data_IF_820193163379
#
_entry.id   IF_820193163379
#
_cell.length_a   1.000
_cell.length_b   1.000
_cell.length_c   1.000
_cell.angle_alpha   90.00
_cell.angle_beta   90.00
_cell.angle_gamma   90.00
#
_symmetry.space_group_name_H-M   'P 1'
#
loop_
_entity.id
_entity.type
_entity.pdbx_description
1 polymer ?
#
# COMPACT_ATOMS: atom_id res chain seq x y z
N UNK A 1 60.40 39.17 1.33
CA UNK A 1 59.53 38.01 2.23
C UNK A 1 58.32 38.36 2.38
N UNK A 2 57.56 38.41 1.35
CA UNK A 2 55.82 38.78 2.08
C UNK A 2 55.15 37.60 2.73
N UNK A 3 54.33 37.53 3.77
CA UNK A 3 53.56 37.05 4.31
C UNK A 3 52.42 37.46 3.80
N UNK A 4 51.68 36.29 3.20
CA UNK A 4 50.19 36.56 2.71
C UNK A 4 49.24 35.43 3.59
N UNK A 5 48.52 35.76 4.61
CA UNK A 5 47.38 35.18 5.01
C UNK A 5 46.51 34.82 4.67
N UNK A 6 45.94 33.64 3.74
CA UNK A 6 44.69 33.77 3.60
C UNK A 6 44.25 32.33 3.97
N UNK A 7 44.16 32.02 4.55
CA UNK A 7 43.69 30.31 4.81
C UNK A 7 41.96 30.31 4.95
N UNK A 8 41.10 30.40 3.57
CA UNK A 8 39.78 30.47 3.77
C UNK A 8 39.27 28.76 4.64
N UNK A 9 38.69 29.37 5.74
CA UNK A 9 37.73 27.95 6.02
C UNK A 9 36.67 27.62 5.26
N UNK A 10 36.98 26.66 4.26
CA UNK A 10 36.17 26.22 3.32
C UNK A 10 35.66 25.18 4.38
N UNK A 11 33.85 24.90 3.90
CA UNK A 11 33.00 23.96 4.55
C UNK A 11 32.95 22.66 4.61
N UNK A 12 33.16 22.68 5.58
CA UNK A 12 33.27 20.77 6.23
C UNK A 12 31.92 20.54 6.57
N UNK A 13 30.37 20.71 6.42
CA UNK A 13 29.61 20.41 6.63
C UNK A 13 28.31 19.56 5.94
N UNK A 14 29.02 18.51 4.70
CA UNK A 14 28.01 17.80 4.44
C UNK A 14 28.95 16.60 4.36
N UNK A 15 28.66 15.26 5.09
CA UNK A 15 27.92 14.40 4.41
C UNK A 15 27.98 13.58 5.30
N UNK A 16 27.33 14.09 6.73
CA UNK A 16 27.25 13.69 7.91
C UNK A 16 25.52 13.41 8.87
N UNK A 17 24.65 13.45 8.01
CA UNK A 17 23.66 13.39 8.52
C UNK A 17 22.51 12.62 7.96
N UNK A 18 22.37 11.53 8.54
CA UNK A 18 21.63 10.27 8.53
C UNK A 18 20.14 10.97 7.77
N UNK A 19 18.81 10.06 7.64
CA UNK A 19 17.34 10.85 7.48
C UNK A 19 16.85 11.21 8.96
N UNK A 20 16.61 12.34 8.68
CA UNK A 20 15.69 13.28 10.20
C UNK A 20 14.91 11.86 10.43
N UNK A 21 14.88 12.12 12.02
CA UNK A 21 14.04 11.10 12.48
C UNK A 21 12.42 11.16 12.88
N UNK A 22 11.89 12.51 12.29
CA UNK A 22 10.89 12.68 11.75
C UNK A 22 10.55 11.83 10.21
N UNK A 23 11.17 12.03 9.35
CA UNK A 23 10.76 11.05 8.24
C UNK A 23 11.31 9.95 8.41
N UNK A 24 11.97 9.23 9.15
CA UNK A 24 11.95 7.60 9.63
C UNK A 24 10.73 7.41 10.56
N UNK A 25 10.07 8.21 10.93
CA UNK A 25 8.49 8.16 11.70
C UNK A 25 8.02 8.05 11.08
N UNK A 26 8.13 8.43 9.86
CA UNK A 26 7.07 9.02 8.88
C UNK A 26 6.82 7.71 8.00
N UNK A 27 7.74 7.14 7.43
CA UNK A 27 8.05 6.14 7.08
C UNK A 27 7.56 4.82 7.32
N UNK A 28 7.81 4.42 8.90
CA UNK A 28 7.53 3.62 9.77
C UNK A 28 6.20 3.58 9.39
N UNK A 29 5.73 5.13 10.15
CA UNK A 29 3.63 4.55 10.07
C UNK A 29 3.18 4.02 8.67
N UNK A 30 3.69 4.65 7.25
CA UNK A 30 3.42 4.35 6.07
C UNK A 30 3.49 3.22 6.01
N UNK A 31 4.88 2.14 6.44
CA UNK A 31 4.50 0.73 6.34
C UNK A 31 3.52 0.13 6.79
N UNK A 32 3.41 0.47 8.40
CA UNK A 32 2.82 0.16 9.75
C UNK A 32 1.15 -0.31 8.25
N UNK A 33 0.50 1.04 8.05
CA UNK A 33 -0.69 1.47 7.30
C UNK A 33 -0.71 0.61 6.33
N UNK A 34 0.34 0.01 5.10
CA UNK A 34 0.25 -0.26 3.95
C UNK A 34 0.05 -1.88 4.16
N UNK A 35 1.03 -1.88 5.52
CA UNK A 35 0.68 -3.45 6.16
C UNK A 35 -0.63 -3.95 6.27
N UNK A 36 -1.27 -3.22 7.16
CA UNK A 36 -2.74 -3.23 7.96
C UNK A 36 -3.63 -3.52 6.47
N UNK A 37 -4.00 -2.39 5.67
CA UNK A 37 -4.97 -2.49 4.49
C UNK A 37 -4.81 -3.95 3.81
N UNK A 38 -3.15 -4.27 3.25
CA UNK A 38 -2.94 -5.36 3.04
C UNK A 38 -3.24 -6.55 3.55
N UNK A 39 -3.16 -6.92 4.76
CA UNK A 39 -3.75 -7.95 5.79
C UNK A 39 -5.49 -8.25 5.68
N UNK A 40 -6.02 -7.02 5.75
CA UNK A 40 -7.32 -6.87 5.76
C UNK A 40 -7.84 -7.48 4.21
N UNK A 41 -6.86 -6.99 3.50
CA UNK A 41 -7.67 -7.49 1.82
C UNK A 41 -7.19 -8.93 1.65
N UNK A 42 -6.05 -9.41 2.41
CA UNK A 42 -5.69 -10.61 1.94
C UNK A 42 -6.66 -11.66 2.81
N UNK A 43 -6.85 -11.46 3.91
CA UNK A 43 -8.34 -12.07 4.90
C UNK A 43 -9.73 -12.00 4.61
N UNK A 44 -10.01 -10.78 3.82
CA UNK A 44 -11.19 -10.96 3.20
C UNK A 44 -11.16 -11.47 2.01
N UNK A 45 -10.65 -12.34 1.14
CA UNK A 45 -10.15 -13.42 0.25
C UNK A 45 -10.29 -14.47 0.63
N UNK A 46 -9.55 -14.95 1.57
CA UNK A 46 -9.25 -16.32 2.29
C UNK A 46 -10.29 -16.36 2.84
N UNK A 47 -11.10 -15.66 3.52
CA UNK A 47 -12.54 -16.17 4.43
C UNK A 47 -12.92 -15.86 3.06
N UNK A 48 -14.02 -15.41 2.52
CA UNK A 48 -14.81 -15.67 1.55
C UNK A 48 -15.16 -16.76 0.90
N UNK A 49 -14.20 -17.54 0.73
CA UNK A 49 -14.17 -19.05 0.02
C UNK A 49 -14.58 -20.01 1.20
N UNK A 50 -14.34 -19.53 2.69
CA UNK A 50 -14.61 -20.58 3.58
C UNK A 50 -16.20 -20.46 4.50
N UNK A 51 -16.39 -19.20 4.71
CA UNK A 51 -17.80 -18.79 4.87
C UNK A 51 -18.91 -18.78 4.32
N UNK A 52 -19.98 -19.39 4.56
CA UNK A 52 -21.42 -19.91 3.80
C UNK A 52 -21.74 -18.66 3.63
N UNK A 53 -22.09 -18.41 2.40
CA UNK A 53 -22.97 -17.32 1.84
C UNK A 53 -24.30 -17.16 2.83
N UNK A 54 -23.86 -15.48 3.02
CA UNK A 54 -25.51 -14.92 3.95
C UNK A 54 -26.66 -15.78 3.69
N UNK A 55 -27.30 -16.27 4.55
CA UNK A 55 -28.41 -16.95 4.24
C UNK A 55 -29.19 -16.01 3.52
N UNK A 56 -30.24 -16.86 2.74
CA UNK A 56 -31.36 -15.69 2.06
C UNK A 56 -32.22 -15.34 2.61
N UNK A 57 -32.82 -14.08 2.50
CA UNK A 57 -33.44 -13.64 3.63
C UNK A 57 -34.87 -14.38 3.99
N UNK A 58 -34.65 -14.71 5.49
CA UNK A 58 -36.06 -15.88 5.59
C UNK A 58 -37.51 -14.90 4.87
N UNK A 59 -38.50 -15.84 4.56
CA UNK A 59 -39.22 -15.05 3.61
C UNK A 59 -40.24 -14.02 4.88
N UNK A 60 -40.87 -12.97 4.56
CA UNK A 60 -41.27 -12.03 5.97
C UNK A 60 -42.52 -12.36 6.82
N UNK A 61 -41.69 -13.14 7.92
CA UNK A 61 -42.89 -13.46 9.02
C UNK A 61 -43.50 -12.00 9.42
N UNK A 62 -44.75 -12.15 9.49
CA UNK A 62 -45.63 -10.94 10.13
C UNK A 62 -45.45 -10.73 11.27
N UNK A 63 -44.77 -10.34 12.23
CA UNK A 63 -44.85 -9.71 13.44
C UNK A 63 -43.84 -9.24 14.04
N UNK A 64 -44.44 -7.80 14.46
CA UNK A 64 -44.50 -6.76 15.41
C UNK A 64 -42.54 -7.15 16.16
N UNK A 65 -42.23 -5.68 15.90
CA UNK A 65 -41.36 -4.72 16.93
C UNK A 65 -40.86 -5.63 18.20
N UNK A 66 -39.42 -5.46 17.71
CA UNK A 66 -38.39 -4.52 18.50
C UNK A 66 -37.27 -4.36 18.09
N UNK A 67 -37.14 -2.85 18.26
CA UNK A 67 -35.99 -2.35 17.33
C UNK A 67 -34.45 -2.37 18.32
N UNK A 68 -33.74 -3.52 17.76
CA UNK A 68 -32.35 -4.18 18.36
C UNK A 68 -31.44 -3.40 17.06
N UNK A 69 -31.23 -2.40 17.04
CA UNK A 69 -30.41 -1.75 15.79
C UNK A 69 -28.80 -2.19 16.43
N UNK A 70 -28.60 -3.84 15.97
CA UNK A 70 -27.07 -4.09 16.28
C UNK A 70 -26.40 -3.08 15.32
N UNK A 71 -25.38 -2.18 15.50
CA UNK A 71 -24.44 -1.67 14.52
C UNK A 71 -24.01 -2.27 13.55
N UNK A 72 -24.16 -2.54 12.08
CA UNK A 72 -23.86 -3.39 11.22
C UNK A 72 -22.17 -3.39 10.93
N UNK A 73 -20.96 -4.03 11.00
CA UNK A 73 -20.11 -3.22 11.27
C UNK A 73 -19.70 -2.71 9.99
N UNK A 74 -19.64 -1.40 9.67
CA UNK A 74 -19.44 -0.43 8.40
C UNK A 74 -18.20 -1.10 7.87
N UNK A 75 -19.03 -1.58 6.49
CA UNK A 75 -17.79 -2.51 6.03
C UNK A 75 -17.33 -1.54 4.66
N UNK A 76 -16.23 -1.38 5.14
CA UNK A 76 -14.97 -0.42 4.30
C UNK A 76 -14.90 -0.85 2.82
N UNK A 77 -15.73 -0.97 1.45
CA UNK A 77 -15.33 -1.49 -0.05
C UNK A 77 -13.56 -1.59 0.10
N UNK A 78 -13.72 -2.72 -0.56
CA UNK A 78 -12.07 -3.60 -0.72
C UNK A 78 -11.52 -2.21 -1.56
N UNK A 79 -12.19 -1.57 -2.68
CA UNK A 79 -11.03 -0.58 -3.80
C UNK A 79 -10.96 0.51 -2.27
N UNK A 80 -12.02 0.53 -1.66
CA UNK A 80 -11.27 1.85 -0.61
C UNK A 80 -9.90 1.06 -0.05
N UNK A 81 -9.90 0.75 0.62
CA UNK A 81 -8.53 -0.66 1.58
C UNK A 81 -7.19 -0.23 0.37
N UNK A 82 -7.97 -0.45 -0.66
CA UNK A 82 -6.41 -0.99 -1.95
C UNK A 82 -5.95 0.68 -2.36
N UNK A 83 -6.92 1.67 -2.10
CA UNK A 83 -7.00 3.34 -2.91
C UNK A 83 -5.58 3.26 -1.63
N UNK A 84 -5.93 3.53 -0.25
CA UNK A 84 -5.41 3.38 1.17
C UNK A 84 -4.16 2.98 1.23
N UNK A 85 -3.94 1.27 0.84
CA UNK A 85 -2.70 0.79 0.61
C UNK A 85 -1.92 1.47 -0.27
N UNK A 86 -2.26 1.88 -1.47
CA UNK A 86 -1.49 2.16 -2.33
C UNK A 86 -0.74 3.96 -2.20
N UNK A 87 -1.55 4.38 -1.40
CA UNK A 87 -1.22 5.94 -0.80
C UNK A 87 0.09 5.64 0.17
N UNK A 88 -0.35 5.10 1.21
CA UNK A 88 1.14 5.03 1.97
C UNK A 88 2.43 4.71 0.90
N UNK A 89 1.71 3.26 0.48
CA UNK A 89 2.99 3.26 -0.63
C UNK A 89 3.56 3.73 -1.38
N UNK A 90 3.18 4.96 -1.65
CA UNK A 90 3.46 6.47 -2.69
C UNK A 90 4.10 7.08 -1.79
N UNK A 91 3.69 7.42 -0.63
CA UNK A 91 4.18 7.93 0.42
C UNK A 91 5.68 7.61 0.76
N UNK A 92 5.45 6.36 0.96
CA UNK A 92 7.48 6.27 0.95
C UNK A 92 8.02 6.16 -0.23
N UNK A 93 7.84 6.29 -1.40
CA UNK A 93 8.16 6.25 -2.41
C UNK A 93 8.90 7.52 -2.73
N UNK A 94 7.72 8.26 -2.75
CA UNK A 94 8.14 9.96 -2.19
C UNK A 94 9.19 10.10 -1.19
N UNK A 95 9.53 10.16 -0.27
CA UNK A 95 10.04 9.80 1.22
C UNK A 95 11.19 9.04 0.80
N UNK A 96 11.57 8.60 0.07
CA UNK A 96 12.94 7.78 0.07
C UNK A 96 13.36 7.90 -1.64
N UNK A 97 13.08 9.01 -2.26
CA UNK A 97 13.75 9.19 -3.49
C UNK A 97 14.86 9.23 -3.90
N UNK A 98 15.68 9.79 -2.73
CA UNK A 98 16.84 9.99 -2.71
C UNK A 98 17.80 8.66 -1.70
N UNK A 99 17.14 7.61 -1.18
CA UNK A 99 17.56 7.21 -0.57
C UNK A 99 17.11 5.16 -0.54
N UNK A 100 18.36 4.64 -0.09
CA UNK A 100 17.82 3.06 -0.64
C UNK A 100 17.27 2.48 0.37
N UNK A 101 15.84 3.28 0.79
CA UNK A 101 14.77 2.40 1.90
C UNK A 101 14.16 1.54 0.42
N UNK A 102 13.85 0.41 1.14
CA UNK A 102 13.31 -0.58 0.20
C UNK A 102 11.94 -0.48 0.64
N UNK A 103 11.37 -0.52 -0.29
CA UNK A 103 9.19 -0.37 -0.14
C UNK A 103 9.47 -1.87 -0.22
N UNK A 104 8.04 -1.80 0.64
CA UNK A 104 7.55 -3.69 0.70
C UNK A 104 6.70 -4.26 -0.51
N UNK A 105 7.09 -5.30 -0.94
CA UNK A 105 6.42 -5.97 -2.36
C UNK A 105 5.33 -6.44 -2.31
N UNK A 106 4.74 -7.11 -0.96
CA UNK A 106 3.82 -7.56 -0.23
C UNK A 106 2.44 -7.12 -0.33
N UNK A 107 2.58 -5.67 0.18
CA UNK A 107 1.70 -5.22 0.26
C UNK A 107 1.02 -4.67 -1.30
N UNK A 108 1.89 -4.11 -1.90
CA UNK A 108 1.95 -3.62 -3.11
C UNK A 108 1.27 -4.78 -4.17
N UNK A 109 1.61 -6.00 -3.92
CA UNK A 109 0.96 -7.25 -4.93
C UNK A 109 -0.07 -7.17 -4.48
N UNK A 110 -0.58 -7.84 -2.92
CA UNK A 110 -1.58 -7.61 -2.59
C UNK A 110 -2.87 -6.45 -3.03
N UNK A 111 -2.60 -5.59 -3.12
CA UNK A 111 -3.20 -4.26 -3.16
C UNK A 111 -3.72 -4.11 -4.73
N UNK A 112 -2.92 -4.36 -5.66
CA UNK A 112 -2.92 -4.46 -6.91
C UNK A 112 -3.44 -5.68 -7.33
N UNK A 113 -3.07 -7.05 -6.98
CA UNK A 113 -3.52 -8.26 -7.50
C UNK A 113 -5.55 -7.76 -6.91
N UNK A 114 -5.94 -7.06 -5.59
CA UNK A 114 -7.88 -7.19 -5.83
C UNK A 114 -7.90 -5.61 -6.43
N UNK A 115 -7.21 -5.26 -6.83
CA UNK A 115 -7.64 -3.79 -7.95
C UNK A 115 -8.39 -4.09 -9.12
N UNK A 116 -9.79 -3.71 -8.87
CA UNK A 116 -10.77 -4.01 -10.29
C UNK A 116 -10.61 -2.45 -10.98
N UNK A 117 -10.93 -1.18 -9.95
CA UNK A 117 -11.02 -0.05 -10.39
C UNK A 117 -9.61 0.43 -11.28
N UNK A 118 -10.08 1.17 -13.07
CA UNK A 118 -8.82 0.55 -13.49
C UNK A 118 -7.53 1.91 -13.29
N UNK A 119 -8.87 3.58 -12.33
CA UNK A 119 -7.93 4.26 -11.35
C UNK A 119 -6.57 3.00 -11.03
N UNK A 120 -6.89 2.39 -9.84
CA UNK A 120 -6.21 1.74 -9.06
C UNK A 120 -5.07 0.93 -9.42
N UNK A 121 -5.58 0.26 -10.53
CA UNK A 121 -4.54 -0.95 -11.47
C UNK A 121 -3.55 0.27 -12.02
N UNK A 122 -4.02 1.31 -12.79
CA UNK A 122 -2.79 1.98 -13.04
C UNK A 122 -1.77 2.94 -11.94
N UNK A 123 -2.64 3.20 -11.00
CA UNK A 123 -1.44 3.18 -9.47
C UNK A 123 -0.86 2.29 -9.46
N UNK A 124 -0.99 1.31 -9.11
CA UNK A 124 -0.34 0.09 -8.63
C UNK A 124 0.35 -0.51 -10.06
N UNK A 125 0.47 -0.25 -11.30
CA UNK A 125 1.49 -0.42 -12.44
C UNK A 125 2.61 0.98 -12.03
N UNK A 126 2.16 1.83 -12.27
CA UNK A 126 3.30 3.22 -11.66
C UNK A 126 4.14 2.83 -10.46
N UNK A 127 3.50 2.59 -9.25
CA UNK A 127 4.23 1.96 -8.55
C UNK A 127 5.26 1.09 -8.95
N UNK A 128 4.65 -0.52 -9.41
CA UNK A 128 5.76 -1.18 -10.30
C UNK A 128 7.11 -0.48 -10.66
N UNK A 129 6.88 0.20 -11.95
CA UNK A 129 7.98 0.89 -12.63
C UNK A 129 8.93 1.80 -11.31
N UNK A 130 8.23 2.30 -10.71
CA UNK A 130 9.12 3.01 -9.21
C UNK A 130 9.92 1.83 -8.65
N UNK A 131 9.24 1.04 -8.41
CA UNK A 131 9.88 -0.09 -7.21
C UNK A 131 11.16 -0.64 -8.10
N UNK A 132 10.97 -0.78 -9.40
CA UNK A 132 12.20 -1.92 -10.24
C UNK A 132 13.41 -0.40 -9.82
N UNK A 133 13.77 0.35 -9.52
CA UNK A 133 14.71 1.01 -9.07
C UNK A 133 15.74 1.00 -8.08
N UNK A 134 14.83 0.12 -7.13
CA UNK A 134 15.06 -0.32 -5.77
C UNK A 134 15.62 -1.33 -5.51
N UNK A 135 15.85 -2.23 -7.11
CA UNK A 135 16.72 -3.50 -7.38
C UNK A 135 15.86 -4.76 -6.36
N UNK A 136 14.61 -5.00 -5.97
CA UNK A 136 13.65 -5.53 -5.72
C UNK A 136 13.12 -6.92 -7.32
N UNK A 137 14.35 -7.73 -6.69
CA UNK A 137 14.03 -8.49 -7.81
C UNK A 137 13.23 -9.23 -8.52
N UNK A 138 12.28 -9.04 -7.48
CA UNK A 138 10.81 -10.19 -7.97
C UNK A 138 10.19 -9.31 -8.18
N UNK A 139 10.03 -8.15 -8.61
CA UNK A 139 9.39 -6.97 -8.58
C UNK A 139 8.21 -7.44 -10.54
N UNK A 140 8.81 -8.09 -11.47
CA UNK A 140 8.74 -8.29 -12.52
C UNK A 140 8.19 -9.46 -12.60
N UNK A 141 8.06 -9.89 -11.76
CA UNK A 141 7.30 -11.13 -11.67
C UNK A 141 5.42 -11.42 -10.71
N UNK A 142 5.92 -10.45 -9.90
CA UNK A 142 4.82 -9.69 -9.55
C UNK A 142 3.86 -9.08 -10.46
N UNK A 143 4.20 -7.85 -10.94
CA UNK A 143 3.40 -7.46 -12.27
C UNK A 143 2.85 -8.36 -13.11
N UNK A 144 3.67 -9.17 -13.15
CA UNK A 144 3.06 -10.34 -14.88
C UNK A 144 1.87 -10.95 -14.30
N UNK A 145 1.85 -11.78 -12.57
CA UNK A 145 1.14 -12.06 -11.82
C UNK A 145 -0.38 -11.33 -11.42
N UNK A 146 0.10 -10.14 -11.22
CA UNK A 146 -1.11 -9.20 -11.07
C UNK A 146 -1.85 -8.97 -12.18
N UNK A 147 -1.13 -8.79 -13.40
CA UNK A 147 -1.70 -8.33 -14.83
C UNK A 147 -2.49 -9.73 -14.95
N UNK A 148 -2.17 -10.57 -14.93
CA UNK A 148 -2.58 -12.21 -15.16
C UNK A 148 -4.19 -12.15 -14.28
N UNK A 149 -3.69 -12.04 -12.96
CA UNK A 149 -5.53 -12.17 -11.87
C UNK A 149 -6.52 -10.71 -12.73
N UNK A 150 -6.04 -9.73 -13.31
CA UNK A 150 -6.67 -8.98 -14.35
C UNK A 150 -7.63 -9.51 -15.26
N UNK A 151 -6.21 -10.16 -15.99
CA UNK A 151 -6.95 -10.78 -17.27
C UNK A 151 -7.88 -11.88 -17.00
N UNK A 152 -7.45 -12.44 -15.54
CA UNK A 152 -8.61 -13.53 -15.52
C UNK A 152 -10.24 -13.17 -15.26
N UNK A 153 -10.31 -12.01 -14.10
CA UNK A 153 -11.59 -11.61 -13.58
C UNK A 153 -11.89 -10.74 -14.41
N UNK A 154 -11.38 -10.16 -15.80
CA UNK A 154 -12.22 -9.04 -16.61
C UNK A 154 -12.91 -10.43 -17.76
N UNK A 155 -12.48 -11.44 -17.93
CA UNK A 155 -13.32 -12.32 -18.32
C UNK A 155 -14.15 -13.69 -17.52
N UNK A 156 -14.85 -12.91 -16.44
CA UNK A 156 -15.39 -13.34 -15.96
C UNK A 156 -16.96 -12.59 -15.63
#
# INVERSE_FOLDING_TARGET
TQSNGLNGSGGGETWQKGIPQIITDEIKENHVWAFHYSVILFFRRALSHTLPPPHPPSPPSTSTSSSSQHPTPEHVPSQTLISHALLHLENIDSLTSSTPISNTLWPAFIAAAEAVDTSLRHRALAWFVRARRHGIGNIEQAERLVREVWRRTDRE
#
